data_IF_457499243980
#
_entry.id   IF_457499243980
#
_cell.length_a   1.000
_cell.length_b   1.000
_cell.length_c   1.000
_cell.angle_alpha   90.00
_cell.angle_beta   90.00
_cell.angle_gamma   90.00
#
_symmetry.space_group_name_H-M   'P 1'
#
loop_
_entity.id
_entity.type
_entity.pdbx_description
1 polymer ?
#
# COMPACT_ATOMS: atom_id res chain seq x y z
N UNK A 1 12.45 -7.44 10.49
CA UNK A 1 12.66 -5.75 11.25
C UNK A 1 11.53 -5.74 10.77
N UNK A 2 11.10 -4.91 11.40
CA UNK A 2 9.43 -3.92 11.74
C UNK A 2 9.60 -2.90 10.28
N UNK A 3 8.73 -2.93 9.64
CA UNK A 3 8.46 -1.58 8.91
C UNK A 3 8.66 0.07 9.99
N UNK A 4 9.01 0.74 10.00
CA UNK A 4 8.53 2.55 10.12
C UNK A 4 7.52 3.36 9.36
N UNK A 5 6.63 4.00 10.10
CA UNK A 5 5.50 4.67 9.94
C UNK A 5 6.14 5.48 8.04
N UNK A 6 7.56 6.01 8.31
CA UNK A 6 7.97 6.40 7.57
C UNK A 6 8.39 5.81 6.39
N UNK A 7 8.79 4.64 6.04
CA UNK A 7 8.46 3.62 5.20
C UNK A 7 7.60 2.97 4.69
N UNK A 8 6.46 2.90 5.79
CA UNK A 8 4.71 2.62 5.13
C UNK A 8 4.38 4.04 4.43
N UNK A 9 4.47 4.95 4.90
CA UNK A 9 4.06 6.54 3.82
C UNK A 9 4.86 6.69 2.43
N UNK A 10 6.25 6.09 1.95
CA UNK A 10 6.75 6.17 1.50
C UNK A 10 6.59 4.97 0.05
N UNK A 11 6.14 3.91 0.89
CA UNK A 11 5.62 2.41 0.10
C UNK A 11 3.80 3.22 -0.42
N UNK A 12 2.88 3.71 0.40
CA UNK A 12 1.79 4.07 -0.28
C UNK A 12 1.69 5.12 -1.20
N UNK A 13 2.75 6.26 -0.87
CA UNK A 13 3.14 7.21 -2.39
C UNK A 13 3.27 6.40 -3.79
N UNK A 14 4.47 5.27 -3.70
CA UNK A 14 5.04 4.96 -4.67
C UNK A 14 3.83 3.73 -5.26
N UNK A 15 3.45 3.34 -4.58
CA UNK A 15 2.07 2.18 -5.12
C UNK A 15 1.12 2.94 -5.70
N UNK A 16 0.68 4.37 -5.30
CA UNK A 16 -0.18 5.46 -6.25
C UNK A 16 0.16 5.53 -7.14
N UNK A 17 1.61 5.73 -7.64
CA UNK A 17 2.29 6.35 -8.78
C UNK A 17 2.23 4.87 -9.77
N UNK A 18 2.20 3.63 -8.96
CA UNK A 18 2.28 2.36 -9.67
C UNK A 18 0.72 2.38 -10.40
N UNK A 19 0.01 2.73 -9.49
CA UNK A 19 -1.50 2.35 -9.61
C UNK A 19 -2.08 3.31 -10.75
N UNK A 20 -1.72 4.42 -10.84
CA UNK A 20 -2.16 5.48 -11.69
C UNK A 20 -1.21 5.52 -13.45
N UNK A 21 -0.14 4.72 -13.07
CA UNK A 21 0.78 4.22 -14.32
C UNK A 21 -0.76 3.32 -14.83
N UNK A 22 -0.93 2.25 -13.98
CA UNK A 22 -1.61 1.31 -14.71
C UNK A 22 -3.23 1.43 -14.87
N UNK A 23 -3.54 2.96 -14.80
CA UNK A 23 -4.92 3.04 -14.53
C UNK A 23 -6.04 2.04 -13.69
N UNK A 24 -5.63 1.73 -12.75
CA UNK A 24 -6.18 1.18 -11.88
C UNK A 24 -7.91 1.75 -11.28
N UNK A 25 -8.62 0.82 -10.97
CA UNK A 25 -9.58 1.35 -10.62
C UNK A 25 -9.41 1.56 -8.92
N UNK A 26 -10.86 1.89 -8.09
CA UNK A 26 -10.95 2.08 -6.66
C UNK A 26 -10.97 0.88 -6.37
N UNK A 27 -12.15 -0.57 -7.51
CA UNK A 27 -12.10 -1.69 -7.24
C UNK A 27 -11.17 -2.40 -7.20
N UNK A 28 -9.94 -2.22 -7.49
CA UNK A 28 -8.58 -2.77 -8.08
C UNK A 28 -7.93 -3.46 -6.43
N UNK A 29 -7.30 -4.40 -6.33
CA UNK A 29 -6.99 -5.36 -5.28
C UNK A 29 -6.03 -4.41 -4.79
N UNK A 30 -4.81 -4.15 -6.02
CA UNK A 30 -4.15 -3.31 -5.24
C UNK A 30 -4.42 -1.91 -4.89
N UNK A 31 -5.31 -0.78 -4.97
CA UNK A 31 -6.14 0.28 -4.49
C UNK A 31 -6.40 -0.05 -3.45
N UNK A 32 -6.88 -1.41 -3.12
CA UNK A 32 -7.69 -1.24 -1.53
C UNK A 32 -6.90 -1.78 -1.14
N UNK A 33 -5.67 -1.95 -1.22
CA UNK A 33 -4.35 -2.52 0.07
C UNK A 33 -3.36 -1.22 0.45
N UNK A 34 -3.56 -0.30 -1.09
CA UNK A 34 -3.12 1.27 -0.27
C UNK A 34 -3.70 1.93 0.80
N UNK A 35 -5.31 1.91 0.15
CA UNK A 35 -5.86 2.53 1.05
C UNK A 35 -6.01 1.58 2.72
N UNK A 36 -6.16 0.57 2.73
CA UNK A 36 -6.01 -0.20 3.94
C UNK A 36 -4.41 -0.21 4.65
N UNK A 37 -3.52 0.75 3.89
CA UNK A 37 -1.67 0.49 4.13
C UNK A 37 -1.86 2.26 4.39
N UNK A 38 -2.77 3.52 4.14
CA UNK A 38 -3.10 4.91 4.66
C UNK A 38 -4.19 4.91 6.04
N UNK A 39 -5.14 3.97 5.95
CA UNK A 39 -5.68 3.71 6.83
C UNK A 39 -5.08 3.06 8.19
N UNK A 40 -4.20 2.18 7.95
CA UNK A 40 -3.14 1.78 9.50
C UNK A 40 -2.06 2.86 9.70
N UNK A 41 -1.81 3.60 8.92
CA UNK A 41 -0.62 4.45 8.76
C UNK A 41 -1.77 5.96 9.76
N UNK A 42 -2.51 6.65 9.14
CA UNK A 42 -3.23 7.33 9.70
C UNK A 42 -3.70 7.63 11.00
N UNK A 43 -4.54 5.90 11.13
CA UNK A 43 -5.07 5.62 12.15
C UNK A 43 -4.28 5.22 13.53
N UNK A 44 -3.24 5.03 12.98
CA UNK A 44 -2.23 3.81 14.26
C UNK A 44 -3.03 2.39 14.16
N UNK A 45 -3.81 2.04 13.68
CA UNK A 45 -4.77 1.11 13.49
C UNK A 45 -3.87 0.02 13.44
N UNK A 46 -4.42 -1.52 13.31
CA UNK A 46 -3.92 -2.71 13.29
C UNK A 46 -2.10 -3.13 12.05
N UNK A 47 -2.01 -3.59 12.39
CA UNK A 47 -0.08 -3.79 11.99
C UNK A 47 0.32 -3.10 10.20
N UNK A 48 0.52 -2.23 10.58
CA UNK A 48 1.06 -1.07 9.02
C UNK A 48 1.93 -2.23 8.46
N UNK A 49 3.07 -3.25 9.19
CA UNK A 49 3.51 -3.78 8.58
C UNK A 49 3.35 -5.03 7.47
N UNK A 50 2.14 -5.68 8.12
CA UNK A 50 1.51 -6.73 7.13
C UNK A 50 0.70 -6.01 6.18
N UNK A 51 0.28 -4.71 6.42
CA UNK A 51 -0.54 -3.93 5.00
C UNK A 51 0.21 -3.53 3.91
N UNK A 52 1.55 -3.30 4.72
CA UNK A 52 2.74 -2.76 3.47
C UNK A 52 2.65 -3.80 3.07
N UNK A 53 3.32 -5.26 3.41
CA UNK A 53 3.50 -6.54 2.71
C UNK A 53 2.76 -6.94 1.87
N UNK A 54 1.49 -6.81 2.15
CA UNK A 54 0.14 -6.79 1.18
C UNK A 54 0.14 -6.09 -0.30
N UNK A 55 0.51 -4.67 0.10
CA UNK A 55 0.77 -3.77 -1.24
C UNK A 55 2.09 -4.47 -1.58
N UNK A 56 3.19 -4.76 -1.20
CA UNK A 56 4.55 -5.02 -2.08
C UNK A 56 4.36 -6.62 -2.82
N UNK A 57 3.55 -7.31 -2.41
CA UNK A 57 2.88 -8.39 -3.02
C UNK A 57 2.42 -7.82 -4.67
N UNK A 58 1.57 -6.79 -3.98
CA UNK A 58 0.62 -7.00 -5.34
C UNK A 58 1.20 -5.96 -6.11
N UNK A 59 2.27 -4.89 -6.15
CA UNK A 59 3.08 -4.87 -7.49
C UNK A 59 3.80 -5.42 -7.90
N UNK A 60 4.38 -6.40 -7.31
CA UNK A 60 5.03 -7.83 -7.78
C UNK A 60 4.01 -8.42 -8.96
N UNK A 61 3.41 -8.11 -8.48
CA UNK A 61 1.98 -9.31 -9.53
C UNK A 61 1.61 -8.56 -10.95
N UNK A 62 2.20 -7.16 -10.64
CA UNK A 62 1.10 -6.34 -11.99
C UNK A 62 2.60 -6.80 -13.48
N UNK A 63 1.77 -6.76 -14.73
CA UNK A 63 2.47 -7.41 -15.51
C UNK A 63 3.25 -6.51 -16.17
#
# INVERSE_FOLDING_TARGET
MGVTITAAERLAARAWDIAEHHRLTGDHALTQAIWALEDAIDHHTTDAGHAAWRVEILIGELP
#
